data_IF_003299588598
#
_entry.id   IF_003299588598
#
_cell.length_a   1.000
_cell.length_b   1.000
_cell.length_c   1.000
_cell.angle_alpha   90.00
_cell.angle_beta   90.00
_cell.angle_gamma   90.00
#
_symmetry.space_group_name_H-M   'P 1'
#
loop_
_entity.id
_entity.type
_entity.pdbx_description
1 polymer ?
#
# COMPACT_ATOMS: atom_id res chain seq x y z
N UNK A 1 -16.45 14.19 -18.51
CA UNK A 1 -14.98 13.09 -18.14
C UNK A 1 -14.56 13.53 -16.44
N UNK A 2 -14.95 13.00 -15.34
CA UNK A 2 -13.81 13.35 -13.96
C UNK A 2 -12.94 12.05 -14.04
N UNK A 3 -11.59 12.70 -13.68
CA UNK A 3 -10.68 11.89 -12.65
C UNK A 3 -10.66 12.19 -11.01
N UNK A 4 -10.94 11.25 -10.53
CA UNK A 4 -11.03 11.32 -9.20
C UNK A 4 -9.87 10.79 -8.17
N UNK A 5 -9.85 10.99 -7.31
CA UNK A 5 -8.60 9.92 -6.41
C UNK A 5 -9.74 9.26 -5.46
N UNK A 6 -8.35 8.31 -5.11
CA UNK A 6 -9.26 7.32 -3.89
C UNK A 6 -7.62 7.15 -2.83
N UNK A 7 -8.02 6.46 -2.12
CA UNK A 7 -7.13 5.90 -0.72
C UNK A 7 -7.99 4.65 -0.51
N UNK A 8 -7.84 3.70 -1.81
CA UNK A 8 -8.60 1.98 -0.91
C UNK A 8 -7.78 1.76 -0.30
N UNK A 9 -8.99 1.05 1.00
CA UNK A 9 -8.24 0.18 1.48
C UNK A 9 -8.17 -1.39 1.52
N UNK A 10 -7.13 -2.11 1.83
CA UNK A 10 -6.81 -3.21 1.96
C UNK A 10 -7.41 -4.28 3.33
N UNK A 11 -8.46 -4.56 3.46
CA UNK A 11 -8.79 -5.41 4.34
C UNK A 11 -8.16 -6.83 4.41
N UNK A 12 -7.73 -7.60 5.35
CA UNK A 12 -6.63 -9.01 5.16
C UNK A 12 -7.81 -9.65 6.40
N UNK A 13 -8.67 -10.60 6.11
CA UNK A 13 -8.96 -11.32 7.29
C UNK A 13 -8.21 -12.75 8.09
N UNK A 14 -8.66 -13.07 8.88
CA UNK A 14 -7.86 -13.77 9.89
C UNK A 14 -7.54 -15.39 9.25
N UNK A 15 -8.68 -15.69 8.45
CA UNK A 15 -8.25 -17.17 7.87
C UNK A 15 -7.93 -16.46 6.40
N UNK A 16 -7.28 -15.53 5.90
CA UNK A 16 -6.62 -15.77 4.90
C UNK A 16 -4.88 -16.53 4.89
N UNK A 17 -4.78 -17.06 3.68
CA UNK A 17 -3.19 -17.59 3.60
C UNK A 17 -2.68 -15.82 3.27
N UNK A 18 -1.40 -15.75 4.90
CA UNK A 18 -0.97 -14.42 4.41
C UNK A 18 0.12 -13.82 3.57
N UNK A 19 0.19 -15.27 2.98
CA UNK A 19 1.85 -15.24 1.97
C UNK A 19 0.83 -14.80 0.00
N UNK A 20 -0.62 -15.38 0.30
CA UNK A 20 -1.14 -15.61 -1.00
C UNK A 20 -1.35 -13.60 -0.88
N UNK A 21 -2.50 -13.48 0.58
CA UNK A 21 -2.77 -12.12 0.48
C UNK A 21 -1.61 -11.03 0.63
N UNK A 22 -0.21 -11.15 1.14
CA UNK A 22 0.61 -10.43 0.87
C UNK A 22 1.14 -9.93 -0.88
N UNK A 23 0.90 -11.01 -1.34
CA UNK A 23 1.47 -10.93 -2.64
C UNK A 23 0.23 -10.07 -3.69
N UNK A 24 -1.36 -10.81 -3.45
CA UNK A 24 -2.37 -10.04 -3.99
C UNK A 24 -2.07 -8.50 -3.38
N UNK A 25 -1.66 -7.93 -2.18
CA UNK A 25 -2.10 -6.78 -2.14
C UNK A 25 -0.85 -6.01 -2.45
N UNK A 26 0.41 -6.55 -2.33
CA UNK A 26 1.41 -6.19 -2.87
C UNK A 26 1.33 -5.59 -4.30
N UNK A 27 0.80 -6.58 -5.28
CA UNK A 27 0.61 -6.15 -6.63
C UNK A 27 -0.33 -5.33 -7.16
N UNK A 28 -1.27 -5.51 -5.43
CA UNK A 28 -2.88 -4.25 -5.89
C UNK A 28 -2.04 -2.86 -5.88
N UNK A 29 -0.97 -2.96 -4.66
CA UNK A 29 -0.58 -1.08 -4.26
C UNK A 29 0.43 -0.62 -5.12
N UNK A 30 1.08 -1.82 -5.70
CA UNK A 30 2.57 -1.49 -6.46
C UNK A 30 1.92 -1.60 -8.07
N UNK A 31 1.10 -1.58 -8.50
CA UNK A 31 0.97 -1.55 -9.93
C UNK A 31 0.84 -0.50 -10.75
N UNK A 32 1.54 -0.38 -11.84
CA UNK A 32 2.30 0.80 -12.31
C UNK A 32 3.03 2.10 -11.29
N UNK A 33 4.20 1.57 -10.49
CA UNK A 33 4.45 2.66 -9.69
C UNK A 33 3.18 2.84 -8.66
N UNK A 34 2.23 1.96 -8.06
CA UNK A 34 1.21 2.86 -7.07
C UNK A 34 0.48 3.91 -7.69
N UNK A 35 0.37 4.45 -8.91
CA UNK A 35 0.15 5.44 -9.90
C UNK A 35 -1.13 5.37 -10.80
N UNK A 36 -2.52 4.66 -9.77
CA UNK A 36 -3.51 3.84 -10.26
C UNK A 36 -4.52 4.41 -9.53
N UNK A 37 -5.33 5.47 -9.63
CA UNK A 37 -6.75 5.73 -8.54
C UNK A 37 -7.07 4.33 -7.84
N UNK A 38 -7.48 3.08 -8.13
CA UNK A 38 -7.96 2.32 -7.26
C UNK A 38 -6.58 1.30 -6.79
N UNK A 39 -5.50 1.75 -6.84
CA UNK A 39 -4.43 1.46 -6.28
C UNK A 39 -5.01 0.63 -4.86
N UNK A 40 -4.41 -0.16 -4.00
CA UNK A 40 -4.29 -0.65 -2.40
C UNK A 40 -3.29 1.11 -2.12
N UNK A 41 -4.01 1.75 -1.03
CA UNK A 41 -3.12 2.79 -0.97
C UNK A 41 -3.02 2.43 0.93
N UNK A 42 -3.97 1.81 1.35
CA UNK A 42 -3.39 1.19 2.84
C UNK A 42 -3.85 -0.19 2.81
N UNK A 43 -3.12 -1.10 3.93
CA UNK A 43 -3.26 -2.51 3.97
C UNK A 43 -3.69 -2.57 5.56
N UNK A 44 -4.86 -3.69 6.31
CA UNK A 44 -5.16 -3.30 7.13
C UNK A 44 -5.38 -5.18 7.24
N UNK A 45 -3.89 -5.40 8.32
CA UNK A 45 -3.79 -7.15 8.94
C UNK A 45 -3.82 -7.29 10.12
N UNK A 46 -4.69 -8.35 10.13
CA UNK A 46 -4.48 -9.03 11.52
C UNK A 46 -3.55 -9.24 12.39
N UNK A 47 -3.63 -9.01 14.04
CA UNK A 47 -2.14 -8.46 14.69
C UNK A 47 -1.59 -10.44 14.64
N UNK A 48 -2.30 -11.31 14.63
CA UNK A 48 -2.06 -13.26 14.70
C UNK A 48 -1.23 -12.68 13.35
N UNK A 49 -1.20 -12.39 12.43
CA UNK A 49 -0.24 -12.49 10.58
C UNK A 49 0.29 -11.42 10.25
N UNK A 50 0.28 -10.13 11.58
CA UNK A 50 0.71 -9.25 10.39
C UNK A 50 2.04 -9.00 10.52
N UNK A 51 3.21 -10.02 11.54
CA UNK A 51 4.36 -9.90 11.03
C UNK A 51 4.92 -10.85 9.85
N UNK A 52 4.51 -11.95 9.61
CA UNK A 52 4.42 -12.61 8.19
C UNK A 52 3.79 -12.14 7.13
N UNK A 53 3.00 -10.94 7.15
CA UNK A 53 2.43 -10.38 6.02
C UNK A 53 3.26 -9.24 5.98
N UNK A 54 3.96 -8.90 6.85
CA UNK A 54 4.82 -7.74 6.98
C UNK A 54 6.32 -8.25 5.73
N UNK A 55 6.47 -9.03 6.21
CA UNK A 55 8.03 -9.86 5.97
C UNK A 55 7.88 -10.50 4.35
N UNK A 56 6.57 -10.67 4.14
CA UNK A 56 6.26 -11.16 3.05
C UNK A 56 6.27 -10.04 1.51
N UNK A 57 5.84 -8.68 2.32
CA UNK A 57 5.65 -7.97 1.40
C UNK A 57 6.57 -7.19 1.28
N UNK A 58 7.88 -7.26 2.34
CA UNK A 58 8.52 -6.24 2.37
C UNK A 58 9.86 -7.58 1.44
N UNK A 59 10.12 -8.67 1.32
CA UNK A 59 10.64 -9.89 0.43
C UNK A 59 10.38 -9.18 -0.79
N UNK A 60 9.05 -8.82 -1.40
CA UNK A 60 8.45 -8.60 -2.55
C UNK A 60 8.86 -7.18 -2.68
N UNK A 61 8.80 -6.59 -1.97
CA UNK A 61 9.29 -5.12 -2.42
C UNK A 61 11.06 -4.86 -2.96
N UNK A 62 11.43 -5.86 -2.01
CA UNK A 62 13.31 -5.82 -2.48
C UNK A 62 13.49 -6.52 -3.42
N UNK A 63 12.39 -7.42 -3.97
CA UNK A 63 12.90 -8.43 -5.25
C UNK A 63 12.26 -7.64 -6.64
N UNK A 64 11.56 -6.37 -6.25
CA UNK A 64 11.65 -5.34 -7.65
C UNK A 64 12.77 -4.94 -8.01
N UNK A 65 12.22 -4.97 -9.60
CA UNK A 65 13.78 -3.87 -10.15
C UNK A 65 12.62 -2.87 -10.66
N UNK A 66 13.71 -1.80 -10.36
CA UNK A 66 13.35 -0.16 -10.44
C UNK A 66 14.32 -0.04 -11.38
N UNK A 67 13.44 0.41 -12.83
CA UNK A 67 14.08 1.13 -13.99
C UNK A 67 13.41 1.33 -14.83
N UNK A 68 14.08 2.13 -16.30
CA UNK A 68 13.45 2.26 -17.05
C UNK A 68 12.02 1.14 -17.37
N UNK A 69 11.06 1.49 -18.08
CA UNK A 69 10.23 0.61 -18.58
C UNK A 69 9.97 0.02 -19.50
N UNK A 70 11.59 0.23 -20.67
CA UNK A 70 11.69 -0.19 -21.80
C UNK A 70 12.76 -1.25 -21.46
N UNK A 71 13.41 -1.39 -20.77
CA UNK A 71 14.69 -2.21 -19.83
C UNK A 71 13.74 -3.78 -19.48
N UNK A 72 14.31 -4.89 -20.49
CA UNK A 72 13.68 -6.15 -19.93
C UNK A 72 13.84 -6.57 -18.32
N UNK A 73 12.80 -6.88 -17.64
CA UNK A 73 13.02 -7.18 -16.59
C UNK A 73 12.55 -6.13 -15.14
N UNK A 74 12.35 -4.95 -16.01
CA UNK A 74 11.57 -3.76 -14.91
C UNK A 74 10.31 -4.06 -14.47
N UNK A 75 10.23 -3.63 -13.34
CA UNK A 75 8.81 -4.64 -12.94
C UNK A 75 8.22 -2.97 -12.31
N UNK A 76 9.14 -1.68 -12.01
CA UNK A 76 8.38 -0.92 -11.06
C UNK A 76 9.35 0.41 -11.77
N UNK A 77 8.37 1.16 -12.76
CA UNK A 77 8.55 2.48 -13.42
C UNK A 77 8.90 3.55 -12.47
N UNK A 78 9.19 4.84 -13.23
CA UNK A 78 9.82 6.14 -12.38
C UNK A 78 7.86 6.22 -12.10
N UNK A 79 8.31 7.38 -11.45
CA UNK A 79 7.08 8.62 -11.06
C UNK A 79 6.71 9.51 -12.08
N UNK A 80 5.67 9.49 -12.83
CA UNK A 80 5.65 10.55 -13.40
C UNK A 80 5.91 11.41 -13.61
N UNK A 81 6.21 12.43 -12.91
CA UNK A 81 6.66 13.64 -13.03
C UNK A 81 7.28 13.90 -11.42
N UNK A 82 8.59 15.58 -11.82
CA UNK A 82 8.83 16.03 -10.30
C UNK A 82 8.00 16.42 -9.26
N UNK A 83 7.21 16.76 -9.14
CA UNK A 83 6.00 17.28 -8.61
C UNK A 83 5.31 16.23 -7.38
N UNK A 84 5.15 15.29 -8.72
CA UNK A 84 4.70 14.05 -7.88
C UNK A 84 5.44 13.10 -7.09
N UNK A 85 6.88 13.04 -7.67
CA UNK A 85 8.04 12.59 -7.21
C UNK A 85 8.27 13.32 -5.31
N UNK A 86 8.43 14.37 -5.65
CA UNK A 86 8.76 15.14 -4.39
C UNK A 86 7.33 15.09 -3.32
N UNK A 87 6.50 15.24 -3.79
CA UNK A 87 5.31 14.66 -2.90
C UNK A 87 5.44 13.23 -2.00
N UNK A 88 5.78 12.18 -2.82
CA UNK A 88 5.68 10.64 -2.63
C UNK A 88 7.32 10.91 -1.50
N UNK A 89 7.93 11.53 -2.22
CA UNK A 89 9.56 11.47 -1.09
C UNK A 89 9.24 12.32 0.30
N UNK A 90 8.24 13.22 0.39
CA UNK A 90 7.81 14.21 1.43
C UNK A 90 6.98 13.34 2.22
N UNK A 91 6.06 12.20 1.90
CA UNK A 91 5.06 11.30 2.80
C UNK A 91 6.22 10.16 3.16
N UNK A 92 7.15 9.77 2.32
CA UNK A 92 7.93 8.90 3.52
C UNK A 92 8.87 9.60 4.65
N UNK A 93 9.50 10.60 4.51
CA UNK A 93 9.98 11.10 5.07
C UNK A 93 9.03 11.76 6.73
N UNK A 94 8.03 11.79 6.25
CA UNK A 94 7.07 12.34 7.52
C UNK A 94 6.86 10.68 8.02
N UNK A 95 6.67 9.17 7.44
CA UNK A 95 6.44 8.02 7.74
C UNK A 95 7.70 7.42 8.30
N UNK A 96 8.71 7.70 7.53
CA UNK A 96 10.38 7.56 8.62
C UNK A 96 9.75 8.23 10.24
N UNK A 97 9.70 9.05 10.39
CA UNK A 97 9.40 10.14 11.78
C UNK A 97 8.57 9.53 12.64
N UNK A 98 7.42 8.32 11.87
CA UNK A 98 5.91 8.14 12.42
C UNK A 98 5.58 6.90 13.12
N UNK A 99 6.43 5.96 11.89
CA UNK A 99 6.54 4.29 12.10
C UNK A 99 8.16 3.86 11.24
N UNK A 100 8.29 2.61 11.29
CA UNK A 100 8.99 1.66 10.60
C UNK A 100 9.05 1.36 9.09
N UNK A 101 10.14 1.79 8.71
CA UNK A 101 10.39 1.24 6.93
C UNK A 101 10.82 0.46 6.94
N UNK A 102 9.93 -1.04 6.24
CA UNK A 102 10.69 -2.48 5.97
C UNK A 102 11.70 -2.78 4.98
N UNK A 103 11.52 -1.46 3.80
CA UNK A 103 11.74 -2.16 2.70
C UNK A 103 11.64 -0.61 1.57
N UNK A 104 12.55 -0.80 1.07
CA UNK A 104 12.37 1.04 0.24
C UNK A 104 13.33 1.92 1.11
N UNK A 105 12.64 3.18 0.59
CA UNK A 105 12.59 4.30 1.44
C UNK A 105 13.34 5.32 0.81
N UNK A 106 14.01 4.82 -0.21
CA UNK A 106 15.18 5.64 -0.39
C UNK A 106 15.31 6.11 -2.09
N UNK A 107 14.65 6.72 -2.46
CA UNK A 107 14.85 6.94 -3.97
C UNK A 107 16.35 6.95 -4.42
N UNK A 108 16.32 6.23 -6.04
CA UNK A 108 17.57 5.62 -6.80
C UNK A 108 18.19 7.50 -7.05
N UNK A 109 19.63 7.17 -7.13
CA UNK A 109 20.46 8.09 -7.34
C UNK A 109 20.21 8.21 -8.82
N UNK A 110 20.15 9.90 -9.35
CA UNK A 110 20.56 10.16 -10.26
C UNK A 110 19.50 11.27 -11.11
N UNK A 111 18.91 11.93 -12.22
CA UNK A 111 17.85 12.51 -12.52
C UNK A 111 16.19 12.10 -12.67
N UNK A 112 16.50 10.51 -12.53
CA UNK A 112 15.17 10.42 -12.84
C UNK A 112 14.30 10.08 -11.35
N UNK A 113 12.85 10.21 -11.69
CA UNK A 113 11.99 10.16 -10.70
C UNK A 113 11.61 8.85 -10.28
N UNK A 114 12.81 7.93 -9.37
CA UNK A 114 12.66 6.54 -9.04
C UNK A 114 12.90 6.72 -8.06
N UNK A 115 11.46 5.52 -7.29
CA UNK A 115 11.50 5.27 -5.74
C UNK A 115 10.76 3.76 -6.17
N UNK A 116 11.86 3.18 -4.79
CA UNK A 116 11.52 1.38 -4.91
C UNK A 116 10.37 1.53 -4.09
N UNK A 117 9.72 0.36 -4.41
CA UNK A 117 8.41 -0.34 -3.37
C UNK A 117 9.13 0.08 -2.06
N UNK A 118 8.28 1.01 -1.18
CA UNK A 118 8.41 1.31 -0.03
C UNK A 118 7.05 0.45 0.80
N UNK A 119 7.82 0.13 1.61
CA UNK A 119 6.55 -0.63 2.93
C UNK A 119 6.93 -0.08 4.18
N UNK A 120 5.89 -0.10 4.73
CA UNK A 120 6.43 1.13 6.22
C UNK A 120 5.09 0.29 7.12
N UNK A 121 5.27 0.03 8.25
CA UNK A 121 4.39 -0.28 9.19
C UNK A 121 4.46 0.30 10.44
N UNK A 122 3.50 -0.07 11.68
CA UNK A 122 3.74 0.73 13.01
C UNK A 122 3.20 1.92 12.69
N UNK A 123 2.23 2.25 11.77
CA UNK A 123 1.79 4.03 11.31
C UNK A 123 0.63 3.74 12.36
N UNK A 124 0.87 5.30 12.98
CA UNK A 124 -0.96 5.67 13.35
C UNK A 124 -2.12 6.20 12.25
N UNK A 125 -3.66 5.86 12.15
CA UNK A 125 -4.38 6.00 11.16
C UNK A 125 -4.68 7.53 10.83
N UNK A 126 -3.71 8.28 11.81
CA UNK A 126 -3.98 10.09 11.84
C UNK A 126 -2.22 9.95 10.83
N UNK A 127 -1.40 10.04 10.12
CA UNK A 127 -0.33 9.70 9.57
C UNK A 127 -0.81 10.43 8.00
N UNK A 128 -0.14 11.22 7.63
CA UNK A 128 -0.32 11.52 6.38
C UNK A 128 0.08 10.39 5.42
N UNK A 129 0.68 9.50 5.26
CA UNK A 129 0.89 8.15 4.28
C UNK A 129 -0.45 7.52 4.46
N UNK A 130 -1.22 7.73 5.48
CA UNK A 130 -2.43 6.76 5.88
C UNK A 130 -3.86 7.58 5.31
N UNK A 131 -3.42 8.42 5.77
CA UNK A 131 -4.89 9.62 5.05
C UNK A 131 -4.92 9.89 3.43
N UNK A 132 -3.75 10.63 3.01
CA UNK A 132 -3.60 11.17 1.72
C UNK A 132 -3.63 9.83 0.86
N UNK A 133 -3.78 10.45 -0.52
CA UNK A 133 -3.65 9.00 -1.61
C UNK A 133 -1.95 10.06 -1.99
N UNK A 134 -1.44 8.77 -1.94
CA UNK A 134 0.27 9.14 -2.12
C UNK A 134 0.25 9.04 -3.83
N UNK A 135 -0.19 8.33 -4.02
CA UNK A 135 -0.22 8.43 -6.07
C UNK A 135 1.13 7.96 -6.29
N UNK A 136 1.78 7.23 -5.69
CA UNK A 136 3.38 6.36 -6.11
C UNK A 136 3.55 4.88 -5.05
N UNK A 137 4.92 4.40 -5.22
CA UNK A 137 5.20 3.25 -4.62
C UNK A 137 5.51 2.95 -3.28
N UNK A 138 4.29 3.44 -2.52
CA UNK A 138 4.96 3.25 -0.84
C UNK A 138 3.09 2.68 -0.32
N UNK A 139 2.99 1.56 0.49
CA UNK A 139 2.15 1.08 1.63
C UNK A 139 2.25 0.99 2.83
N UNK A 140 1.36 1.95 3.55
CA UNK A 140 1.47 1.49 5.02
C UNK A 140 0.81 0.17 5.18
N UNK A 141 1.43 -0.81 6.17
CA UNK A 141 0.31 -1.84 6.74
C UNK A 141 0.08 -1.23 8.12
N UNK A 142 -1.06 -1.11 8.21
CA UNK A 142 -2.13 -1.05 9.58
C UNK A 142 -2.26 -2.63 10.28
N UNK A 143 -1.98 -2.74 11.48
CA UNK A 143 -2.19 -3.56 12.39
C UNK A 143 -3.78 -3.42 12.85
N UNK A 144 -4.85 -4.67 13.10
CA UNK A 144 -5.84 -4.29 13.57
C UNK A 144 -6.65 -6.02 14.22
N UNK A 145 -7.12 -5.53 15.72
CA UNK A 145 -7.45 -7.14 15.99
C UNK A 145 -9.36 -7.22 15.97
N UNK A 146 -9.88 -6.21 15.74
CA UNK A 146 -11.34 -6.32 15.37
C UNK A 146 -11.80 -5.79 14.43
N UNK A 147 -12.92 -6.84 13.90
CA UNK A 147 -13.03 -6.43 12.19
C UNK A 147 -14.43 -5.23 12.67
N UNK A 148 -15.28 -4.84 13.11
CA UNK A 148 -15.75 -4.07 13.23
C UNK A 148 -15.05 -2.40 13.40
N UNK A 149 -13.71 -2.71 14.47
CA UNK A 149 -12.63 -1.32 14.10
C UNK A 149 -12.07 -1.06 13.08
N UNK A 150 -11.52 -2.32 12.53
CA UNK A 150 -11.33 -2.03 11.23
C UNK A 150 -12.05 -1.18 9.95
N UNK A 151 -13.45 -1.95 10.23
CA UNK A 151 -14.26 -1.36 9.04
C UNK A 151 -14.12 -0.08 9.29
N UNK A 152 -14.43 0.69 10.39
CA UNK A 152 -14.61 1.63 11.10
C UNK A 152 -13.25 2.78 10.38
N UNK A 153 -12.31 2.35 10.80
CA UNK A 153 -11.35 2.88 10.38
C UNK A 153 -10.95 2.99 8.69
N UNK A 154 -11.01 1.74 8.31
CA UNK A 154 -11.14 1.92 6.62
C UNK A 154 -12.10 2.95 6.00
N UNK A 155 -13.44 3.02 6.71
CA UNK A 155 -14.11 4.07 5.91
C UNK A 155 -14.27 5.19 6.93
N UNK A 156 -13.12 6.02 7.59
CA UNK A 156 -12.59 7.34 7.71
C UNK A 156 -11.60 7.88 7.16
N UNK A 157 -12.50 8.03 5.89
CA UNK A 157 -11.96 8.50 4.50
C UNK A 157 -12.91 9.64 4.16
N UNK A 158 -11.77 10.90 3.31
CA UNK A 158 -12.69 11.57 2.15
C UNK A 158 -12.81 10.61 1.10
N UNK A 159 -12.12 9.84 0.57
CA UNK A 159 -12.18 9.17 -0.53
C UNK A 159 -13.55 8.09 -0.45
N UNK A 160 -13.60 7.19 -1.22
CA UNK A 160 -14.64 6.50 -1.92
C UNK A 160 -14.71 5.56 -3.14
N UNK A 161 -13.60 5.51 -3.48
CA UNK A 161 -13.48 5.47 -5.05
C UNK A 161 -13.76 3.29 -5.05
N UNK A 162 -12.99 3.03 -3.99
CA UNK A 162 -12.94 0.99 -4.08
C UNK A 162 -11.99 0.94 -2.95
N UNK A 163 -12.05 -0.50 -2.86
CA UNK A 163 -11.55 -1.34 -1.38
C UNK A 163 -11.73 -2.69 -2.19
N UNK A 164 -10.49 -3.42 -0.93
CA UNK A 164 -10.75 -4.93 -1.08
C UNK A 164 -10.48 -5.62 -0.20
N UNK A 165 -11.51 -6.56 0.55
CA UNK A 165 -11.21 -7.72 1.50
C UNK A 165 -11.18 -9.22 0.92
N UNK A 166 -9.57 -9.32 1.79
CA UNK A 166 -9.07 -10.54 1.48
C UNK A 166 -9.20 -11.66 2.70
N UNK A 167 -10.02 -13.20 2.11
CA UNK A 167 -10.18 -14.21 3.10
C UNK A 167 -10.41 -15.33 2.59
N UNK A 168 -10.38 -16.47 2.63
CA UNK A 168 -10.27 -18.25 2.44
C UNK A 168 -11.77 -17.99 2.72
N UNK A 169 -12.78 -17.55 3.17
CA UNK A 169 -14.09 -17.78 3.42
C UNK A 169 -14.72 -16.19 2.49
N UNK A 170 -15.04 -16.36 1.33
CA UNK A 170 -15.66 -15.32 0.01
C UNK A 170 -16.59 -14.64 0.77
N UNK A 171 -17.78 -15.91 1.60
CA UNK A 171 -18.63 -15.36 1.80
C UNK A 171 -18.32 -14.38 2.82
N UNK A 172 -17.98 -14.32 3.99
CA UNK A 172 -17.64 -13.81 5.40
C UNK A 172 -16.98 -12.50 4.39
N UNK A 173 -16.42 -12.42 3.25
CA UNK A 173 -15.41 -11.41 2.85
C UNK A 173 -16.39 -10.88 2.26
N UNK A 174 -17.48 -11.10 1.49
CA UNK A 174 -18.61 -10.28 0.92
C UNK A 174 -19.45 -9.08 1.91
N UNK A 175 -19.48 -9.92 2.86
CA UNK A 175 -20.30 -9.40 4.01
C UNK A 175 -19.38 -8.06 4.46
N UNK A 176 -18.03 -8.57 4.68
CA UNK A 176 -17.47 -7.36 5.18
C UNK A 176 -17.02 -5.93 4.21
N UNK A 177 -16.87 -6.55 2.80
CA UNK A 177 -16.46 -5.98 1.77
C UNK A 177 -18.09 -4.81 1.44
N UNK A 178 -19.63 -5.30 2.19
CA UNK A 178 -20.42 -4.41 1.99
C UNK A 178 -20.71 -3.26 2.93
N UNK A 179 -19.99 -3.09 4.35
CA UNK A 179 -19.63 -2.32 5.50
C UNK A 179 -19.28 -1.45 4.73
#
# INVERSE_FOLDING_TARGET
TLELGGNDAAIVLDDADPKLAALKVYNGAMANAGQICVAVKRAYVPSGMYDAFCAEVARLANEAVVDDGSRQGTTVGPIQNKAQFDKVRALIDDARERGTIIAGGTPLDGDGCFIPPTIVRDLDDDAPLVREEQFGPVLPILRYEDIDDVIARANDSEFGLGGTVWGKDVARATEVAKR
#
